data_IF_996303664172
#
_entry.id   IF_996303664172
#
_cell.length_a   1.000
_cell.length_b   1.000
_cell.length_c   1.000
_cell.angle_alpha   90.00
_cell.angle_beta   90.00
_cell.angle_gamma   90.00
#
_symmetry.space_group_name_H-M   'P 1'
#
loop_
_entity.id
_entity.type
_entity.pdbx_description
1 polymer ?
#
# COMPACT_ATOMS: atom_id res chain seq x y z
N UNK A 1 -20.33 20.99 9.13
CA UNK A 1 -20.34 19.58 8.35
C UNK A 1 -20.43 18.60 9.08
N UNK A 2 -21.90 17.97 8.96
CA UNK A 2 -21.86 16.41 9.69
C UNK A 2 -20.69 15.51 8.65
N UNK A 3 -20.20 15.14 9.51
CA UNK A 3 -18.96 13.91 8.40
C UNK A 3 -19.19 12.77 7.99
N UNK A 4 -20.24 12.57 7.28
CA UNK A 4 -20.97 11.59 7.15
C UNK A 4 -21.83 11.67 5.38
N UNK A 5 -21.56 12.40 4.59
CA UNK A 5 -22.05 12.67 3.58
C UNK A 5 -21.07 11.64 2.49
N UNK A 6 -22.01 10.56 1.89
CA UNK A 6 -21.59 9.84 0.84
C UNK A 6 -20.94 10.21 -0.36
N UNK A 7 -21.57 11.98 -0.76
CA UNK A 7 -21.38 12.38 -2.02
C UNK A 7 -19.52 12.72 -1.96
N UNK A 8 -18.99 12.88 -1.17
CA UNK A 8 -17.67 12.97 -1.54
C UNK A 8 -16.66 12.17 -0.95
N UNK A 9 -16.64 10.84 -1.39
CA UNK A 9 -15.28 9.55 -0.87
C UNK A 9 -15.00 9.45 -2.89
N UNK A 10 -13.30 9.39 -2.19
CA UNK A 10 -12.91 8.72 -3.30
C UNK A 10 -13.00 7.12 -3.95
N UNK A 11 -13.15 7.03 -5.15
CA UNK A 11 -13.42 5.63 -5.45
C UNK A 11 -11.49 4.89 -6.05
N UNK A 12 -11.01 4.07 -5.40
CA UNK A 12 -9.56 3.89 -6.11
C UNK A 12 -10.10 2.13 -6.97
N UNK A 13 -10.08 1.91 -7.64
CA UNK A 13 -9.89 0.99 -8.83
C UNK A 13 -9.10 -0.26 -9.14
N UNK A 14 -8.56 -1.11 -8.47
CA UNK A 14 -7.48 -2.05 -7.28
C UNK A 14 -7.02 -1.93 -6.44
N UNK A 15 -6.80 -3.07 -6.13
CA UNK A 15 -6.23 -3.39 -4.57
C UNK A 15 -4.76 -4.02 -4.52
N UNK A 16 -4.03 -3.57 -5.54
CA UNK A 16 -2.76 -3.70 -5.90
C UNK A 16 -1.77 -2.76 -5.54
N UNK A 17 -0.38 -3.30 -5.25
CA UNK A 17 0.21 -1.99 -4.32
C UNK A 17 0.15 -0.83 -4.79
N UNK A 18 -0.12 -0.14 -5.82
CA UNK A 18 -0.74 1.61 -5.88
C UNK A 18 -1.76 1.94 -5.33
N UNK A 19 -2.64 1.11 -5.54
CA UNK A 19 -4.12 1.29 -4.63
C UNK A 19 -4.06 0.85 -3.33
N UNK A 20 -3.20 0.09 -2.84
CA UNK A 20 -3.29 0.24 -1.10
C UNK A 20 -2.28 0.92 -0.74
N UNK A 21 -1.14 1.19 -1.06
CA UNK A 21 -0.48 2.64 -0.61
C UNK A 21 -1.22 3.72 -1.20
N UNK A 22 -1.71 4.38 -2.31
CA UNK A 22 -3.12 4.94 -2.20
C UNK A 22 -4.17 5.24 -0.89
N UNK A 23 -4.94 4.05 -0.60
CA UNK A 23 -5.63 4.05 0.81
C UNK A 23 -5.24 4.60 1.75
N UNK A 24 -3.98 3.75 2.02
CA UNK A 24 -2.90 4.12 3.07
C UNK A 24 -2.73 5.47 3.80
N UNK A 25 -2.25 6.19 2.10
CA UNK A 25 -2.12 7.56 2.61
C UNK A 25 -3.53 8.15 2.67
N UNK A 26 -4.57 8.02 1.92
CA UNK A 26 -5.50 8.99 2.35
C UNK A 26 -6.47 8.27 3.34
N UNK A 27 -6.14 7.20 4.34
CA UNK A 27 -6.60 6.75 5.34
C UNK A 27 -5.55 7.76 6.62
N UNK A 28 -4.20 7.50 6.45
CA UNK A 28 -2.90 8.48 7.17
C UNK A 28 -4.24 10.29 7.44
N UNK A 29 -4.28 10.67 6.41
CA UNK A 29 -4.78 11.90 5.71
C UNK A 29 -6.34 12.70 6.47
N UNK A 30 -6.54 11.22 6.62
CA UNK A 30 -8.44 11.62 6.48
C UNK A 30 -9.49 11.73 5.78
N UNK A 31 -8.87 11.26 4.83
CA UNK A 31 -9.93 11.44 3.45
C UNK A 31 -10.95 10.36 3.44
N UNK A 32 -12.09 10.39 3.16
CA UNK A 32 -13.01 8.63 3.35
C UNK A 32 -12.94 8.34 1.88
N UNK A 33 -12.31 6.87 1.36
CA UNK A 33 -12.02 6.81 0.36
C UNK A 33 -12.68 4.74 0.21
N UNK A 34 -12.59 4.35 -0.93
CA UNK A 34 -13.35 2.77 -1.14
C UNK A 34 -12.39 2.21 -2.32
N UNK A 35 -11.88 1.36 -1.99
CA UNK A 35 -11.25 0.57 -2.59
C UNK A 35 -12.40 -1.05 -3.18
N UNK A 36 -11.77 -0.90 -4.86
CA UNK A 36 -12.45 -1.77 -5.68
C UNK A 36 -11.50 -2.67 -5.69
N UNK A 37 -11.59 -4.07 -6.14
CA UNK A 37 -10.90 -5.30 -6.74
C UNK A 37 -11.86 -6.09 -7.41
N UNK A 38 -11.33 -6.79 -8.77
CA UNK A 38 -11.92 -7.51 -9.71
C UNK A 38 -11.83 -9.39 -9.02
N UNK A 39 -10.59 -9.20 -8.59
CA UNK A 39 -10.46 -10.46 -7.59
C UNK A 39 -10.69 -10.53 -6.56
N UNK A 40 -11.55 -11.55 -6.22
CA UNK A 40 -12.00 -12.60 -4.68
C UNK A 40 -11.66 -12.12 -3.89
N UNK A 41 -9.90 -12.27 -3.90
CA UNK A 41 -8.90 -12.77 -2.92
C UNK A 41 -8.04 -12.22 -3.48
N UNK A 42 -6.91 -11.48 -2.81
CA UNK A 42 -5.57 -11.14 -2.93
C UNK A 42 -4.69 -12.20 -2.98
N UNK A 43 -3.85 -12.69 -3.94
CA UNK A 43 -3.29 -13.71 -4.24
C UNK A 43 -1.89 -13.65 -3.98
N UNK A 44 -0.51 -14.28 -4.45
CA UNK A 44 0.66 -13.74 -4.68
C UNK A 44 0.87 -14.31 -6.12
N UNK A 45 1.10 -13.67 -6.70
CA UNK A 45 1.46 -14.09 -8.36
C UNK A 45 2.53 -14.38 -8.71
N UNK A 46 3.51 -14.76 -7.55
CA UNK A 46 4.55 -15.91 -7.62
C UNK A 46 5.99 -15.39 -8.24
N UNK A 47 5.62 -13.78 -8.42
CA UNK A 47 6.60 -13.32 -8.80
C UNK A 47 7.79 -12.00 -7.74
N UNK A 48 8.62 -12.02 -8.46
CA UNK A 48 9.39 -11.11 -7.37
C UNK A 48 9.98 -9.62 -7.28
N UNK A 49 9.42 -8.87 -6.59
CA UNK A 49 10.12 -6.98 -7.37
C UNK A 49 10.92 -6.53 -6.16
N UNK A 50 11.85 -6.12 -6.96
CA UNK A 50 13.03 -4.67 -6.28
C UNK A 50 12.55 -4.02 -6.20
N UNK A 51 12.57 -3.48 -4.52
CA UNK A 51 12.38 -2.36 -3.64
C UNK A 51 13.17 -1.24 -3.86
N UNK A 52 13.10 -0.28 -4.51
CA UNK A 52 13.89 0.50 -4.13
C UNK A 52 14.43 1.21 -3.19
N UNK A 53 15.35 1.42 -2.22
CA UNK A 53 15.64 2.06 -1.16
C UNK A 53 14.92 3.23 -1.07
N UNK A 54 14.21 4.37 -2.13
CA UNK A 54 13.00 5.25 -2.07
C UNK A 54 11.93 4.96 -1.59
N UNK A 55 11.45 3.61 -2.43
CA UNK A 55 10.08 2.98 -2.16
C UNK A 55 10.20 2.41 -0.89
N UNK A 56 11.15 1.69 -0.26
CA UNK A 56 11.43 1.73 0.87
C UNK A 56 10.84 2.34 2.53
N UNK A 57 11.44 3.59 2.11
CA UNK A 57 10.87 4.88 3.15
C UNK A 57 9.78 4.69 2.69
N UNK A 58 8.99 5.05 1.84
CA UNK A 58 7.84 5.62 1.76
C UNK A 58 7.25 4.19 2.36
N UNK A 59 7.13 3.14 2.18
CA UNK A 59 6.00 1.78 3.23
C UNK A 59 6.83 2.23 4.52
N UNK A 60 7.79 2.65 4.79
CA UNK A 60 8.14 2.95 6.57
C UNK A 60 7.10 4.19 6.77
N UNK A 61 6.86 5.11 5.94
CA UNK A 61 6.12 6.48 5.88
C UNK A 61 4.38 5.66 6.38
N UNK A 62 4.41 4.78 5.21
CA UNK A 62 3.05 4.37 5.46
C UNK A 62 2.78 2.97 7.09
N UNK A 63 3.62 3.02 7.89
CA UNK A 63 3.59 2.33 8.66
C UNK A 63 3.92 0.57 8.69
N UNK A 64 4.58 0.35 7.56
CA UNK A 64 5.07 -0.81 7.12
C UNK A 64 6.38 -1.03 8.05
N UNK A 65 7.02 -1.41 8.88
CA UNK A 65 8.33 -1.44 9.87
C UNK A 65 9.19 -2.47 9.16
N UNK A 66 10.73 -1.87 9.29
CA UNK A 66 11.78 -2.96 8.86
C UNK A 66 11.14 -4.51 9.27
N UNK A 67 10.66 -4.97 10.51
CA UNK A 67 10.42 -6.22 10.52
C UNK A 67 9.28 -6.69 9.84
N UNK A 68 8.44 -6.08 9.69
CA UNK A 68 7.60 -6.51 8.32
C UNK A 68 8.03 -7.20 7.39
N UNK A 69 9.07 -6.23 6.75
CA UNK A 69 9.55 -6.37 5.04
C UNK A 69 10.90 -7.12 5.57
N UNK A 70 11.14 -7.83 6.72
CA UNK A 70 12.04 -8.82 6.93
C UNK A 70 11.75 -10.10 6.84
N UNK A 71 10.39 -9.63 7.45
CA UNK A 71 9.53 -11.26 7.42
C UNK A 71 9.04 -12.13 5.95
N UNK A 72 9.42 -11.06 4.58
CA UNK A 72 8.42 -11.32 3.79
C UNK A 72 9.31 -11.32 2.87
N UNK A 73 11.07 -10.46 2.79
CA UNK A 73 11.89 -10.01 1.77
C UNK A 73 13.01 -10.35 1.79
N UNK A 74 13.74 -10.35 0.59
CA UNK A 74 15.28 -10.29 1.08
C UNK A 74 15.88 -8.86 1.11
N UNK A 75 16.88 -8.39 1.96
CA UNK A 75 17.74 -7.57 1.88
C UNK A 75 19.20 -7.74 0.77
N UNK A 76 18.59 -6.74 -0.15
CA UNK A 76 19.91 -6.51 -1.49
C UNK A 76 21.49 -6.36 -0.44
N UNK A 77 22.76 -6.94 -0.67
CA UNK A 77 23.65 -6.65 -0.30
C UNK A 77 24.40 -6.47 -1.42
N UNK A 78 25.42 -4.86 -0.67
CA UNK A 78 26.54 -4.50 -1.79
C UNK A 78 27.80 -5.54 -1.61
N UNK A 79 28.38 -6.58 -2.20
CA UNK A 79 29.31 -7.56 -2.55
C UNK A 79 30.36 -6.62 -2.86
N UNK A 80 30.95 -5.50 -1.80
CA UNK A 80 32.14 -4.71 -2.14
C UNK A 80 33.50 -6.21 -1.91
#
# INVERSE_FOLDING_TARGET
MSSNDPENIILISGAGIAGLSLGLTLHQIGIPFKIFESAKEIQPLGVGVNIQPNAVRELFELGISETDLDSIGIQTQEWG
#
